data_IF_231152342286
#
_entry.id   IF_231152342286
#
_cell.length_a   1.000
_cell.length_b   1.000
_cell.length_c   1.000
_cell.angle_alpha   90.00
_cell.angle_beta   90.00
_cell.angle_gamma   90.00
#
_symmetry.space_group_name_H-M   'P 1'
#
loop_
_entity.id
_entity.type
_entity.pdbx_description
1 polymer ?
#
# COMPACT_ATOMS: atom_id res chain seq x y z
N UNK A 1 -17.06 18.64 1.08
CA UNK A 1 -17.14 16.56 0.70
C UNK A 1 -17.71 17.25 -0.32
N UNK A 2 -16.76 17.16 -1.73
CA UNK A 2 -17.42 16.88 -2.99
C UNK A 2 -18.09 15.35 -3.55
N UNK A 3 -19.41 15.27 -2.83
CA UNK A 3 -20.21 13.85 -2.95
C UNK A 3 -20.21 13.71 -3.88
N UNK A 4 -19.24 13.45 -5.07
CA UNK A 4 -19.38 12.86 -6.67
C UNK A 4 -19.09 11.37 -6.14
N UNK A 5 -20.12 10.17 -6.66
CA UNK A 5 -20.10 8.48 -6.81
C UNK A 5 -18.91 8.53 -7.18
N UNK A 6 -18.07 7.29 -6.38
CA UNK A 6 -16.85 7.21 -6.81
C UNK A 6 -17.30 6.41 -8.04
N UNK A 7 -16.26 6.13 -8.64
CA UNK A 7 -16.59 5.37 -10.36
C UNK A 7 -15.38 4.37 -9.78
N UNK A 8 -15.47 3.37 -10.93
CA UNK A 8 -14.95 2.05 -10.86
C UNK A 8 -13.58 2.38 -11.28
N UNK A 9 -13.45 3.52 -11.66
CA UNK A 9 -11.55 3.63 -12.31
C UNK A 9 -11.41 4.67 -11.12
N UNK A 10 -11.92 5.95 -10.55
CA UNK A 10 -11.13 6.06 -9.52
C UNK A 10 -10.99 5.08 -8.17
N UNK A 11 -12.05 3.85 -7.58
CA UNK A 11 -11.75 2.87 -6.77
C UNK A 11 -10.69 2.30 -7.39
N UNK A 12 -10.38 1.69 -8.47
CA UNK A 12 -9.14 0.68 -8.65
C UNK A 12 -7.73 1.67 -8.89
N UNK A 13 -8.10 2.70 -9.30
CA UNK A 13 -6.31 3.92 -8.77
C UNK A 13 -6.43 3.80 -7.10
N UNK A 14 -6.92 4.02 -6.30
CA UNK A 14 -7.27 3.88 -5.01
C UNK A 14 -6.54 2.13 -4.46
N UNK A 15 -7.08 1.38 -4.92
CA UNK A 15 -6.28 0.15 -4.47
C UNK A 15 -5.45 -0.09 -5.00
N UNK A 16 -5.51 0.02 -6.12
CA UNK A 16 -3.51 -0.23 -6.84
C UNK A 16 -2.75 0.52 -5.64
N UNK A 17 -2.75 1.93 -5.66
CA UNK A 17 -2.41 2.80 -4.60
C UNK A 17 -1.60 2.49 -3.27
N UNK A 18 -2.99 1.36 -2.48
CA UNK A 18 -3.53 1.06 -1.15
C UNK A 18 -2.37 -0.32 -1.25
N UNK A 19 -2.12 -0.78 -2.20
CA UNK A 19 -1.74 -2.77 -2.45
C UNK A 19 -0.25 -2.06 -2.52
N UNK A 20 0.16 -0.76 -3.24
CA UNK A 20 1.75 -0.79 -3.16
C UNK A 20 2.26 -0.31 -1.99
N UNK A 21 1.38 0.46 -1.16
CA UNK A 21 1.95 0.67 0.37
C UNK A 21 1.89 -0.03 1.32
N UNK A 22 0.88 -1.16 0.95
CA UNK A 22 0.80 -2.22 1.50
C UNK A 22 2.22 -3.42 1.89
N UNK A 23 2.65 -3.47 0.28
CA UNK A 23 3.81 -4.00 0.01
C UNK A 23 4.70 -3.60 0.32
N UNK A 24 5.04 -2.20 0.46
CA UNK A 24 6.49 -1.35 0.96
C UNK A 24 6.40 -1.44 2.14
N UNK A 25 5.17 -1.22 3.47
CA UNK A 25 5.27 -1.72 4.77
C UNK A 25 5.37 -2.74 4.91
N UNK A 26 4.74 -4.05 4.49
CA UNK A 26 5.13 -5.27 4.47
C UNK A 26 6.37 -5.22 4.33
N UNK A 27 7.41 -5.37 3.80
CA UNK A 27 8.64 -5.55 3.65
C UNK A 27 9.71 -4.65 4.20
N UNK A 28 9.20 -3.16 4.59
CA UNK A 28 9.69 -2.31 5.60
C UNK A 28 9.28 -2.93 7.24
N UNK A 29 8.30 -3.52 7.86
CA UNK A 29 8.52 -4.22 8.81
C UNK A 29 9.15 -5.51 9.26
N UNK A 30 9.23 -6.37 7.45
CA UNK A 30 9.99 -7.45 7.97
C UNK A 30 11.70 -7.01 8.03
N UNK A 31 11.94 -5.54 7.56
CA UNK A 31 13.46 -5.37 7.40
C UNK A 31 13.65 -4.49 8.74
N UNK A 32 12.81 -3.99 9.08
CA UNK A 32 13.04 -3.52 10.59
C UNK A 32 12.99 -3.89 11.90
N UNK A 33 11.70 -5.30 12.04
CA UNK A 33 11.24 -5.75 12.72
C UNK A 33 10.80 -4.90 13.35
N UNK A 34 9.73 -4.22 12.93
CA UNK A 34 8.71 -2.99 13.31
C UNK A 34 7.30 -3.43 13.14
N UNK A 35 6.77 -3.68 14.90
CA UNK A 35 5.27 -4.43 14.67
C UNK A 35 4.11 -3.31 14.25
N UNK A 36 4.61 -1.84 14.48
CA UNK A 36 3.79 -0.47 14.08
C UNK A 36 3.37 -0.74 12.45
N UNK A 37 4.74 -1.05 11.72
CA UNK A 37 4.42 -0.78 10.13
C UNK A 37 3.91 -2.25 9.96
N UNK A 38 3.59 -3.28 10.11
CA UNK A 38 2.72 -4.66 10.80
C UNK A 38 1.27 -4.52 10.71
N UNK A 39 1.06 -3.33 11.79
CA UNK A 39 -0.10 -3.72 12.34
C UNK A 39 -1.00 -2.43 11.54
N UNK A 40 0.18 -1.41 10.72
CA UNK A 40 -0.52 -0.70 9.81
C UNK A 40 -0.91 -1.27 8.41
N UNK A 41 -0.30 -2.23 8.15
CA UNK A 41 -0.91 -3.09 7.15
C UNK A 41 -1.94 -3.75 6.87
N UNK A 42 -2.57 -4.37 8.40
CA UNK A 42 -3.70 -4.94 8.81
C UNK A 42 -4.71 -3.90 8.74
N UNK A 43 -4.45 -2.55 9.24
CA UNK A 43 -5.64 -1.47 8.78
C UNK A 43 -5.85 -0.87 7.34
N UNK A 44 -4.48 -1.20 6.64
CA UNK A 44 -4.61 -1.34 5.05
C UNK A 44 -5.35 -2.26 4.43
N UNK A 45 -5.51 -3.36 5.14
CA UNK A 45 -6.64 -4.92 4.71
C UNK A 45 -7.85 -4.68 4.83
N UNK A 46 -8.31 -3.97 5.96
CA UNK A 46 -9.28 -3.80 5.99
C UNK A 46 -10.18 -2.38 5.45
N UNK A 47 -9.26 -1.34 4.95
CA UNK A 47 -9.58 -0.24 3.63
C UNK A 47 -9.59 -1.11 2.47
N UNK A 48 -8.71 -1.65 2.26
CA UNK A 48 -8.56 -2.77 0.40
C UNK A 48 -9.98 -3.48 0.42
N UNK A 49 -10.75 -4.22 1.53
CA UNK A 49 -11.51 -5.23 1.59
C UNK A 49 -12.61 -4.25 1.38
N UNK A 50 -12.80 -3.02 1.94
CA UNK A 50 -14.21 -2.39 1.53
C UNK A 50 -14.03 -1.46 -0.05
N UNK A 51 -12.73 -1.11 -0.62
CA UNK A 51 -12.98 -0.59 -2.23
C UNK A 51 -13.13 -1.69 -2.71
N UNK A 52 -12.69 -3.17 -2.90
CA UNK A 52 -13.03 -4.12 -3.43
C UNK A 52 -14.58 -4.56 -3.65
N UNK A 53 -15.45 -4.31 -2.19
CA UNK A 53 -16.05 -4.62 -2.10
C UNK A 53 -17.23 -3.80 -2.93
N UNK A 54 -16.99 -2.22 -2.62
CA UNK A 54 -17.61 -1.57 -3.49
C UNK A 54 -17.51 -1.57 -4.72
N UNK A 55 -16.26 -1.73 -5.35
CA UNK A 55 -16.25 -2.28 -6.89
C UNK A 55 -16.75 -3.03 -7.50
N UNK A 56 -16.79 -3.93 -6.89
CA UNK A 56 -17.37 -5.39 -7.14
C UNK A 56 -19.18 -4.94 -7.06
N UNK A 57 -19.64 -4.46 -5.92
CA UNK A 57 -20.75 -3.74 -6.31
C UNK A 57 -21.76 -2.76 -7.28
N UNK A 58 -20.65 -1.77 -7.48
CA UNK A 58 -20.89 -0.84 -9.07
C UNK A 58 -20.60 -2.00 -10.32
N UNK A 59 -19.77 -2.27 -10.38
CA UNK A 59 -19.72 -3.66 -11.39
C UNK A 59 -20.86 -4.38 -11.70
N UNK A 60 -21.49 -5.00 -10.81
CA UNK A 60 -22.49 -5.64 -10.64
C UNK A 60 -23.72 -4.90 -11.06
N UNK A 61 -23.82 -3.36 -11.01
CA UNK A 61 -25.02 -2.55 -10.79
C UNK A 61 -24.81 -2.19 -12.66
N UNK A 62 -24.03 -1.92 -12.99
CA UNK A 62 -23.46 -0.96 -14.11
C UNK A 62 -23.69 -2.06 -15.53
N UNK A 63 -23.80 -3.30 -15.33
CA UNK A 63 -23.83 -4.03 -16.56
C UNK A 63 -24.96 -4.70 -16.76
N UNK A 64 -25.37 -4.33 -18.26
CA UNK A 64 -26.83 -4.12 -18.73
C UNK A 64 -27.17 -5.23 -19.72
N UNK A 65 -25.79 -5.65 -20.30
CA UNK A 65 -25.89 -6.42 -22.14
C UNK A 65 -24.27 -7.15 -21.68
N UNK A 66 -24.42 -8.52 -22.52
CA UNK A 66 -23.22 -9.35 -23.06
C UNK A 66 -21.76 -8.51 -22.98
N UNK A 67 -22.38 -8.24 -23.64
CA UNK A 67 -20.77 -7.11 -24.19
C UNK A 67 -20.21 -6.20 -22.88
N UNK A 68 -20.96 -5.76 -22.23
CA UNK A 68 -20.24 -5.06 -21.18
C UNK A 68 -20.40 -5.96 -20.18
N UNK A 69 -20.65 -7.06 -19.64
CA UNK A 69 -20.11 -8.05 -19.10
C UNK A 69 -19.08 -8.36 -19.15
N UNK A 70 -18.36 -8.64 -20.37
CA UNK A 70 -17.59 -9.45 -20.68
C UNK A 70 -16.26 -8.22 -21.10
N UNK A 71 -15.92 -6.90 -21.08
CA UNK A 71 -15.61 -5.75 -20.77
C UNK A 71 -15.34 -5.66 -19.33
N UNK A 72 -16.55 -5.96 -18.84
CA UNK A 72 -16.07 -5.83 -16.54
C UNK A 72 -15.60 -6.69 -16.13
N UNK A 73 -15.63 -7.95 -16.66
CA UNK A 73 -15.00 -9.56 -16.56
C UNK A 73 -13.28 -9.03 -16.57
N UNK A 74 -12.99 -8.30 -17.68
CA UNK A 74 -11.30 -7.97 -17.54
C UNK A 74 -11.04 -6.79 -16.46
N UNK A 75 -12.32 -5.97 -15.83
CA UNK A 75 -11.69 -5.09 -14.67
C UNK A 75 -11.89 -6.06 -13.38
N UNK A 76 -12.67 -6.91 -13.37
CA UNK A 76 -12.83 -7.24 -11.92
C UNK A 76 -11.61 -8.34 -12.47
N UNK A 77 -11.14 -8.78 -12.99
CA UNK A 77 -9.93 -9.63 -13.08
C UNK A 77 -8.90 -8.92 -12.14
N UNK A 78 -8.79 -7.63 -12.82
CA UNK A 78 -7.66 -6.64 -12.31
C UNK A 78 -7.95 -6.73 -10.70
N UNK A 79 -8.84 -6.13 -10.19
CA UNK A 79 -9.34 -6.24 -9.14
C UNK A 79 -8.88 -7.81 -7.98
N UNK A 80 -9.15 -8.34 -8.85
CA UNK A 80 -8.92 -10.21 -8.15
C UNK A 80 -7.33 -9.95 -7.66
N UNK A 81 -6.39 -9.42 -8.90
CA UNK A 81 -5.25 -9.23 -8.86
C UNK A 81 -4.68 -8.65 -7.86
N UNK A 82 -4.97 -7.76 -7.83
CA UNK A 82 -4.60 -6.51 -6.64
C UNK A 82 -4.98 -6.62 -5.17
N UNK A 83 -6.28 -7.29 -5.06
CA UNK A 83 -6.67 -7.81 -3.86
C UNK A 83 -5.90 -9.15 -3.89
N UNK A 84 -5.19 -9.87 -4.38
CA UNK A 84 -4.44 -11.04 -4.02
C UNK A 84 -3.02 -10.64 -3.37
N UNK A 85 -2.46 -9.19 -4.59
CA UNK A 85 -1.16 -8.45 -3.72
C UNK A 85 -1.47 -8.03 -2.66
N UNK A 86 -2.49 -7.87 -1.82
CA UNK A 86 -3.00 -6.55 -0.78
C UNK A 86 -2.66 -7.86 0.04
N UNK A 87 -3.70 -9.18 0.31
CA UNK A 87 -3.66 -10.55 1.34
C UNK A 87 -1.87 -10.94 1.22
N UNK A 88 -1.19 -11.10 0.52
CA UNK A 88 0.68 -11.50 0.21
C UNK A 88 0.93 -10.23 1.09
N UNK A 89 0.90 -9.03 0.85
CA UNK A 89 1.64 -8.54 1.89
C UNK A 89 1.39 -8.71 3.53
N UNK A 90 -0.22 -8.42 3.55
CA UNK A 90 -0.17 -9.44 4.91
C UNK A 90 0.04 -10.31 5.85
N UNK A 91 0.12 -11.43 4.91
CA UNK A 91 1.13 -12.61 5.17
C UNK A 91 2.74 -12.36 5.54
N UNK A 92 3.03 -11.47 4.33
CA UNK A 92 4.38 -10.81 4.72
C UNK A 92 4.60 -10.18 6.07
N UNK A 93 3.71 -9.43 6.26
CA UNK A 93 3.72 -8.18 7.64
C UNK A 93 3.36 -9.38 8.81
N UNK A 94 2.24 -10.18 8.76
CA UNK A 94 2.29 -11.60 9.94
C UNK A 94 3.36 -11.93 10.22
N UNK A 95 4.64 -12.53 9.35
CA UNK A 95 6.04 -12.91 10.02
C UNK A 95 6.47 -11.69 11.17
N UNK A 96 6.22 -10.75 11.20
CA UNK A 96 6.62 -9.70 12.04
C UNK A 96 5.51 -10.30 13.49
N UNK A 97 4.32 -9.93 13.11
CA UNK A 97 3.35 -9.90 14.07
C UNK A 97 2.80 -10.85 14.85
N UNK A 98 3.09 -12.36 14.23
CA UNK A 98 3.35 -13.49 15.36
C UNK A 98 4.28 -13.91 15.09
N UNK A 99 5.66 -13.24 15.41
CA UNK A 99 6.77 -12.90 16.10
C UNK A 99 7.71 -14.87 15.48
N UNK A 100 7.36 -14.99 14.30
CA UNK A 100 7.53 -16.32 13.48
C UNK A 100 9.38 -16.16 13.56
N UNK A 101 10.48 -15.06 13.35
CA UNK A 101 11.51 -15.07 13.66
C UNK A 101 12.14 -15.57 11.71
N UNK A 102 12.70 -14.27 11.33
CA UNK A 102 13.17 -13.57 10.29
C UNK A 102 14.56 -14.37 9.90
N UNK A 103 15.15 -15.36 9.43
CA UNK A 103 16.53 -15.41 8.97
C UNK A 103 17.12 -14.55 8.78
N UNK A 104 18.83 -13.56 9.54
CA UNK A 104 19.61 -12.76 8.90
C UNK A 104 20.03 -12.66 7.38
N UNK A 105 19.92 -14.15 7.14
CA UNK A 105 19.91 -14.13 5.53
C UNK A 105 19.17 -13.21 4.72
N UNK A 106 18.22 -13.45 4.97
CA UNK A 106 16.80 -12.35 4.40
C UNK A 106 16.92 -11.32 4.61
N UNK A 107 17.53 -10.20 5.75
CA UNK A 107 17.87 -9.06 6.31
C UNK A 107 18.64 -8.76 5.60
N UNK A 108 19.44 -9.39 5.05
CA UNK A 108 20.93 -8.66 4.17
C UNK A 108 20.62 -8.89 2.96
N UNK A 109 20.00 -9.70 2.27
CA UNK A 109 19.12 -9.79 0.99
C UNK A 109 18.07 -8.79 0.57
N UNK A 110 17.85 -8.52 1.43
CA UNK A 110 17.16 -7.01 1.61
C UNK A 110 17.56 -5.54 1.74
N UNK A 111 18.60 -5.69 2.55
CA UNK A 111 19.72 -4.38 2.44
C UNK A 111 20.05 -4.47 0.64
N UNK A 112 20.28 -5.80 0.26
CA UNK A 112 20.62 -5.43 -0.93
C UNK A 112 19.92 -5.50 -2.41
N UNK A 113 18.29 -5.64 -1.92
CA UNK A 113 17.44 -5.13 -2.93
C UNK A 113 17.70 -3.82 -3.69
N UNK A 114 16.92 -4.09 -5.49
CA UNK A 114 16.88 -3.31 -5.77
C UNK A 114 16.72 -1.76 -5.98
N UNK A 115 15.27 -2.27 -4.77
CA UNK A 115 14.59 -1.51 -3.87
C UNK A 115 14.37 -1.49 -2.71
N UNK A 116 15.04 -0.03 -1.71
CA UNK A 116 15.33 -0.81 -0.47
C UNK A 116 14.83 0.23 0.54
N UNK A 117 13.90 0.01 1.51
CA UNK A 117 13.61 0.79 2.62
C UNK A 117 14.93 1.27 3.80
N UNK A 118 14.37 2.77 4.16
CA UNK A 118 15.14 3.56 4.75
C UNK A 118 14.41 4.21 5.53
N UNK A 119 14.94 4.07 7.06
CA UNK A 119 14.66 4.95 8.00
C UNK A 119 15.62 6.37 8.52
N UNK A 120 14.67 8.03 8.35
CA UNK A 120 15.28 8.85 8.28
C UNK A 120 15.27 10.21 9.27
N UNK A 121 16.03 10.71 9.78
CA UNK A 121 15.61 11.11 11.11
C UNK A 121 15.82 12.54 11.13
N UNK A 122 14.90 13.61 10.57
CA UNK A 122 14.94 14.98 10.33
C UNK A 122 15.02 15.78 11.40
N UNK A 123 16.11 16.30 11.31
CA UNK A 123 16.43 17.21 12.87
C UNK A 123 15.80 18.79 12.00
N UNK A 124 16.05 19.33 13.69
CA UNK A 124 15.59 20.60 13.85
C UNK A 124 16.58 20.97 12.76
N UNK A 125 16.16 22.29 12.10
CA UNK A 125 17.21 22.95 10.71
C UNK A 125 17.32 22.16 9.79
N UNK A 126 16.84 20.94 9.46
CA UNK A 126 16.52 20.26 8.25
C UNK A 126 15.61 21.00 7.24
N UNK A 127 16.18 21.65 6.13
CA UNK A 127 15.43 21.92 5.24
C UNK A 127 13.77 20.98 4.61
N UNK A 128 14.00 20.02 5.61
CA UNK A 128 12.51 19.49 5.57
C UNK A 128 11.97 19.69 6.42
N UNK A 129 12.50 20.08 7.78
CA UNK A 129 11.33 20.40 8.69
C UNK A 129 10.23 21.37 8.87
N UNK A 130 9.20 20.94 9.25
CA UNK A 130 8.42 21.88 9.45
C UNK A 130 7.53 22.54 8.10
N UNK A 131 7.87 21.32 6.88
CA UNK A 131 7.09 21.63 5.50
C UNK A 131 6.20 20.29 5.09
N UNK A 132 5.30 20.74 4.22
CA UNK A 132 3.97 19.80 3.85
C UNK A 132 4.96 18.80 2.61
N UNK A 133 4.82 17.66 2.93
CA UNK A 133 5.63 16.66 1.70
C UNK A 133 4.92 17.19 -0.03
N UNK A 134 4.38 17.63 0.23
CA UNK A 134 3.50 18.04 -1.42
C UNK A 134 4.41 19.06 -2.28
N UNK A 135 5.58 19.91 -0.89
CA UNK A 135 6.27 20.79 -1.64
C UNK A 135 7.56 20.58 -1.97
N UNK A 136 8.06 19.19 -1.87
CA UNK A 136 9.55 18.47 -1.78
C UNK A 136 9.80 17.86 -3.06
N UNK A 137 8.89 17.42 -3.76
CA UNK A 137 8.86 16.43 -4.95
C UNK A 137 9.61 15.74 -4.55
N UNK A 138 10.14 14.64 -3.73
CA UNK A 138 10.91 13.53 -3.35
C UNK A 138 11.07 12.68 -4.51
N UNK A 139 10.37 12.00 -5.03
CA UNK A 139 10.25 10.92 -5.85
C UNK A 139 11.41 11.79 -7.22
N UNK A 140 11.10 12.68 -7.15
CA UNK A 140 11.91 13.47 -8.56
C UNK A 140 13.22 13.73 -8.14
N UNK A 141 12.97 14.66 -6.72
CA UNK A 141 14.85 15.07 -6.85
C UNK A 141 15.61 14.21 -6.34
N UNK A 142 15.19 12.70 -5.83
CA UNK A 142 15.91 12.13 -4.87
C UNK A 142 15.55 10.67 -5.30
N UNK A 143 14.26 9.92 -5.91
CA UNK A 143 14.14 9.08 -6.25
C UNK A 143 13.30 8.26 -5.48
N UNK A 144 13.19 8.70 -3.89
CA UNK A 144 12.67 8.07 -3.00
C UNK A 144 10.94 8.64 -2.57
N UNK A 145 10.47 7.86 -1.94
CA UNK A 145 8.76 7.81 -1.86
C UNK A 145 9.23 7.43 -0.26
N UNK A 146 7.91 8.58 0.31
CA UNK A 146 7.64 8.51 1.74
C UNK A 146 6.70 7.38 2.20
N UNK A 147 6.67 6.10 2.38
CA UNK A 147 5.80 5.12 2.82
C UNK A 147 4.91 5.69 4.31
N UNK A 148 5.65 6.10 5.23
CA UNK A 148 5.17 6.14 6.67
C UNK A 148 6.31 7.30 7.22
N UNK A 149 5.39 8.52 7.64
CA UNK A 149 6.16 9.11 9.17
C UNK A 149 5.52 8.70 10.92
N UNK A 150 6.72 8.38 11.39
CA UNK A 150 6.28 8.44 13.21
C UNK A 150 6.51 9.95 13.28
N UNK A 151 5.64 10.58 14.27
CA UNK A 151 5.55 11.34 14.85
C UNK A 151 5.24 11.24 16.38
N UNK A 152 6.55 11.60 16.66
CA UNK A 152 6.46 11.35 18.57
C UNK A 152 7.11 9.77 18.96
N UNK A 153 7.45 9.56 19.89
CA UNK A 153 7.65 8.18 20.50
C UNK A 153 6.38 7.56 20.99
#
# INVERSE_FOLDING_TARGET
MDDKPRNVKTLLAEAKDTSELMVDLAYAAVYFGDDGMADAVDDLEETMSEIVAEMRAIALVAVRNRREAEAMTSVLHIVAAIERIANDAVDISRIVTRNLGIPAVLIADLARAAEVSHRLVVRAGSHLANRPLSDMELPVVVGMRVVAIQRGR
#
